data_IF_390419530453
#
_entry.id   IF_390419530453
#
_cell.length_a   1.000
_cell.length_b   1.000
_cell.length_c   1.000
_cell.angle_alpha   90.00
_cell.angle_beta   90.00
_cell.angle_gamma   90.00
#
_symmetry.space_group_name_H-M   'P 1'
#
loop_
_entity.id
_entity.type
_entity.pdbx_description
1 polymer ?
#
# COMPACT_ATOMS: atom_id res chain seq x y z
N UNK A 1 14.25 -18.71 8.11
CA UNK A 1 14.73 -18.13 8.16
C UNK A 1 13.37 -17.00 8.76
N UNK A 2 13.73 -15.81 10.13
CA UNK A 2 13.18 -15.12 10.41
C UNK A 2 13.28 -13.45 9.48
N UNK A 3 11.92 -12.62 9.33
CA UNK A 3 12.03 -11.94 8.96
C UNK A 3 11.27 -10.65 10.16
N UNK A 4 12.10 -9.41 10.48
CA UNK A 4 11.30 -8.61 11.53
C UNK A 4 10.47 -7.94 10.83
N UNK A 5 9.16 -7.66 11.68
CA UNK A 5 8.28 -7.30 11.10
C UNK A 5 7.61 -5.49 11.47
N UNK A 6 8.72 -4.80 11.81
CA UNK A 6 9.15 -3.79 12.61
C UNK A 6 8.04 -2.51 11.66
N UNK A 7 8.07 -3.06 10.33
CA UNK A 7 7.86 -2.03 9.31
C UNK A 7 6.54 -2.29 8.64
N UNK A 8 6.19 -3.36 9.22
CA UNK A 8 4.72 -4.08 8.87
C UNK A 8 3.92 -3.25 9.30
N UNK A 9 2.78 -2.99 8.53
CA UNK A 9 1.55 -2.71 8.55
C UNK A 9 0.06 -2.68 8.27
N UNK A 10 -1.14 -2.44 8.52
CA UNK A 10 -1.90 -2.38 7.92
C UNK A 10 -2.87 -1.71 8.49
N UNK A 11 -3.76 -1.15 7.02
CA UNK A 11 -4.85 -0.03 6.91
C UNK A 11 -5.99 -1.22 6.60
N UNK A 12 -7.36 -1.13 7.80
CA UNK A 12 -8.61 -1.73 7.56
C UNK A 12 -9.42 -0.96 7.35
N UNK A 13 -10.56 -1.25 6.00
CA UNK A 13 -11.79 -0.27 5.60
C UNK A 13 -12.97 -0.70 5.78
N UNK A 14 -13.75 -0.01 6.08
CA UNK A 14 -15.09 -0.11 5.90
C UNK A 14 -15.84 0.10 4.62
N UNK A 15 -16.75 -0.31 4.01
CA UNK A 15 -17.79 0.09 2.84
C UNK A 15 -18.59 0.83 3.15
N UNK A 16 -18.43 2.00 1.97
CA UNK A 16 -19.68 2.59 2.02
C UNK A 16 -20.32 2.27 1.03
N UNK A 17 -22.03 2.17 1.08
CA UNK A 17 -23.11 2.09 0.48
C UNK A 17 -23.82 2.79 0.19
N UNK A 18 -24.82 2.89 -0.81
CA UNK A 18 -26.09 3.73 -1.18
C UNK A 18 -27.02 3.02 -0.35
N UNK A 19 -28.59 3.63 -0.13
CA UNK A 19 -29.30 2.73 0.00
C UNK A 19 -29.99 1.61 -0.38
N UNK A 20 -29.47 1.77 -2.42
CA UNK A 20 -29.51 0.48 -3.24
C UNK A 20 -28.49 -0.59 -2.83
N UNK A 21 -27.73 -0.57 -1.91
CA UNK A 21 -26.54 -1.85 -1.26
C UNK A 21 -25.86 -1.72 -2.72
N UNK A 22 -25.17 -0.05 -3.59
CA UNK A 22 -24.18 0.21 -4.49
C UNK A 22 -23.15 0.51 -3.95
N UNK A 23 -22.26 0.32 -4.01
CA UNK A 23 -20.51 0.53 -3.41
C UNK A 23 -20.33 1.72 -4.01
N UNK A 24 -19.78 2.47 -2.71
CA UNK A 24 -19.88 4.18 -3.12
C UNK A 24 -18.00 4.70 -2.91
N UNK A 25 -18.03 3.93 -1.39
CA UNK A 25 -16.11 4.74 -1.31
C UNK A 25 -16.05 3.35 -0.35
N UNK A 26 -14.93 3.49 0.02
CA UNK A 26 -14.15 3.06 1.64
C UNK A 26 -14.08 4.23 2.87
N UNK A 27 -14.33 3.73 4.16
CA UNK A 27 -13.62 4.38 5.01
C UNK A 27 -12.93 4.21 6.04
N UNK A 28 -11.89 4.27 6.20
CA UNK A 28 -10.40 3.84 7.53
C UNK A 28 -11.26 3.49 9.24
N UNK A 29 -11.35 2.61 9.01
CA UNK A 29 -11.80 2.35 10.71
C UNK A 29 -10.90 1.68 11.19
N UNK A 30 -9.59 1.61 11.05
CA UNK A 30 -8.43 0.94 11.90
C UNK A 30 -7.18 1.06 10.92
N UNK A 31 -5.70 0.94 11.75
CA UNK A 31 -4.59 0.89 11.56
C UNK A 31 -3.80 -0.12 12.45
N UNK A 32 -3.10 -0.76 12.20
CA UNK A 32 -2.26 -1.40 12.88
C UNK A 32 -1.43 -0.63 14.28
N UNK A 33 -1.04 -0.96 15.34
CA UNK A 33 0.20 -0.79 15.90
C UNK A 33 1.15 0.07 15.43
N UNK A 34 1.65 -0.53 14.87
CA UNK A 34 3.08 -0.32 13.58
C UNK A 34 3.25 0.75 13.23
N UNK A 35 1.66 1.15 12.38
CA UNK A 35 1.51 1.96 11.80
C UNK A 35 2.01 3.63 11.68
N UNK A 36 2.06 4.08 12.81
CA UNK A 36 2.99 5.48 13.06
C UNK A 36 4.43 4.75 13.15
N UNK A 37 4.98 4.22 13.49
CA UNK A 37 6.06 4.27 13.48
C UNK A 37 6.46 3.47 11.91
N UNK A 38 6.17 2.81 11.16
CA UNK A 38 6.40 2.46 9.97
C UNK A 38 7.04 3.93 9.06
N UNK A 39 5.67 4.90 8.88
CA UNK A 39 5.20 5.89 7.59
C UNK A 39 4.81 7.21 9.21
N UNK A 40 5.31 7.28 10.08
CA UNK A 40 5.84 8.39 11.04
C UNK A 40 4.03 9.26 10.09
N UNK A 41 2.89 8.62 10.37
CA UNK A 41 1.37 9.98 10.16
C UNK A 41 0.69 9.18 11.47
N UNK A 42 -0.12 10.07 12.15
CA UNK A 42 -0.92 9.54 13.40
C UNK A 42 -1.85 9.30 13.08
N UNK A 43 -2.47 8.17 13.48
CA UNK A 43 -3.35 7.56 13.25
C UNK A 43 -4.99 8.19 13.54
N UNK A 44 -4.91 9.35 14.62
CA UNK A 44 -6.01 10.37 14.35
C UNK A 44 -6.22 10.86 13.24
N UNK A 45 -5.32 11.09 12.67
CA UNK A 45 -5.20 11.96 11.13
C UNK A 45 -5.78 11.37 10.09
N UNK A 46 -6.04 10.04 10.02
CA UNK A 46 -6.43 9.30 8.52
C UNK A 46 -7.81 8.71 9.47
N UNK A 47 -8.01 8.17 10.65
CA UNK A 47 -8.88 7.06 10.88
C UNK A 47 -10.10 8.35 10.80
N UNK A 48 -11.03 7.42 9.74
CA UNK A 48 -12.61 8.11 9.64
C UNK A 48 -12.71 8.90 8.29
N UNK A 49 -11.55 8.50 7.29
CA UNK A 49 -11.39 9.75 6.07
C UNK A 49 -11.87 8.40 5.71
N UNK A 50 -12.72 9.22 4.27
CA UNK A 50 -13.29 8.42 2.96
C UNK A 50 -11.48 8.19 2.30
N UNK A 51 -11.45 7.09 1.74
CA UNK A 51 -10.30 6.28 0.87
C UNK A 51 -10.31 7.42 -0.28
N UNK A 52 -11.34 8.06 -1.17
CA UNK A 52 -11.03 8.97 -2.15
C UNK A 52 -10.22 10.17 -1.67
N UNK A 53 -10.64 10.59 -0.30
CA UNK A 53 -10.04 11.77 0.26
C UNK A 53 -8.31 11.19 0.80
N UNK A 54 -8.06 9.85 1.09
CA UNK A 54 -6.71 9.58 1.23
C UNK A 54 -5.65 9.76 -0.05
N UNK A 55 -6.67 9.33 -1.11
CA UNK A 55 -6.20 9.47 -2.70
C UNK A 55 -6.10 10.43 -3.36
N UNK A 56 -6.41 12.10 -2.70
CA UNK A 56 -6.55 13.14 -3.20
C UNK A 56 -5.70 15.02 -2.56
N UNK A 57 -5.52 14.01 -1.23
CA UNK A 57 -4.46 14.66 -0.41
C UNK A 57 -3.07 14.43 -0.53
N UNK A 58 -2.74 15.72 -1.08
CA UNK A 58 -1.05 15.50 -1.76
C UNK A 58 -0.22 15.68 -0.45
N UNK A 59 -0.92 15.91 0.50
CA UNK A 59 0.15 16.60 2.00
C UNK A 59 0.20 14.67 2.63
N UNK A 60 -0.95 13.71 2.40
CA UNK A 60 -0.95 12.68 2.86
C UNK A 60 -0.53 11.51 1.80
N UNK A 61 0.02 11.77 0.56
CA UNK A 61 -0.20 10.72 -0.57
C UNK A 61 1.47 9.83 0.03
N UNK A 62 1.68 9.25 1.52
CA UNK A 62 3.29 8.81 1.04
C UNK A 62 2.69 7.44 0.88
N UNK A 63 1.86 6.84 1.14
CA UNK A 63 1.18 5.11 0.63
C UNK A 63 1.16 5.23 -1.33
N UNK A 64 0.82 6.58 -1.73
CA UNK A 64 0.64 6.46 -3.11
C UNK A 64 -0.80 5.64 -3.60
N UNK A 65 -1.54 6.05 -2.47
CA UNK A 65 -2.88 5.69 -2.58
C UNK A 65 -3.87 6.06 -4.23
N UNK A 66 -3.12 6.66 -4.92
CA UNK A 66 -3.82 7.17 -6.28
C UNK A 66 -3.59 5.56 -7.13
N UNK A 67 -2.58 4.80 -7.06
CA UNK A 67 -2.37 3.90 -7.71
C UNK A 67 -2.72 2.41 -7.16
N UNK A 68 -3.35 2.42 -5.55
CA UNK A 68 -4.49 1.56 -5.07
C UNK A 68 -5.53 1.87 -5.45
N UNK A 69 -6.31 2.89 -6.63
CA UNK A 69 -7.55 2.74 -6.66
C UNK A 69 -8.61 1.99 -7.55
N UNK A 70 -7.30 1.55 -8.21
CA UNK A 70 -8.12 0.22 -9.43
C UNK A 70 -8.40 -0.89 -8.10
N UNK A 71 -6.93 -1.11 -7.24
CA UNK A 71 -7.41 -2.33 -6.61
C UNK A 71 -8.39 -2.46 -5.86
N UNK A 72 -9.04 -1.46 -5.36
CA UNK A 72 -10.07 -1.12 -3.97
C UNK A 72 -11.20 -1.33 -4.44
N UNK A 73 -11.77 -2.27 -4.98
CA UNK A 73 -12.82 -2.80 -5.36
C UNK A 73 -13.86 -3.85 -4.53
N UNK A 74 -14.76 -3.63 -4.06
CA UNK A 74 -15.37 -4.70 -2.99
C UNK A 74 -14.75 -6.26 -3.42
N UNK A 75 -14.56 -7.36 -2.42
CA UNK A 75 -14.33 -8.34 -2.93
C UNK A 75 -12.78 -8.56 -3.43
N UNK A 76 -12.01 -7.77 -3.62
CA UNK A 76 -10.84 -7.39 -4.31
C UNK A 76 -9.45 -8.74 -3.46
N UNK A 77 -9.04 -9.32 -4.59
CA UNK A 77 -8.26 -10.14 -3.98
C UNK A 77 -6.94 -9.51 -4.55
N UNK A 78 -5.96 -9.22 -4.08
CA UNK A 78 -4.76 -8.68 -4.89
C UNK A 78 -3.26 -8.76 -4.58
N UNK A 79 -1.89 -9.10 -4.45
CA UNK A 79 -0.88 -8.72 -4.06
C UNK A 79 0.01 -8.39 -4.94
N UNK A 80 0.80 -7.51 -4.61
CA UNK A 80 2.16 -6.87 -5.65
C UNK A 80 2.34 -6.04 -4.58
N UNK A 81 4.05 -6.13 -5.20
CA UNK A 81 5.71 -5.36 -4.94
C UNK A 81 5.26 -3.74 -5.02
N UNK A 82 5.45 -2.79 -4.04
CA UNK A 82 5.26 -1.53 -4.36
C UNK A 82 6.86 -1.01 -3.67
N UNK A 83 7.60 0.06 -4.26
CA UNK A 83 8.51 1.19 -3.71
C UNK A 83 7.60 2.04 -3.15
N UNK A 84 7.59 2.37 -2.01
CA UNK A 84 7.01 3.71 -1.36
C UNK A 84 8.31 4.40 -1.09
N UNK A 85 8.42 5.72 -2.16
CA UNK A 85 9.54 6.30 -2.20
C UNK A 85 10.15 7.31 -1.15
N UNK A 86 8.95 8.05 -0.17
CA UNK A 86 8.95 8.62 0.53
C UNK A 86 9.37 7.99 2.04
N UNK A 87 9.11 6.49 1.93
CA UNK A 87 9.47 5.76 2.87
C UNK A 87 10.89 5.45 3.10
N UNK A 88 11.20 5.12 1.22
CA UNK A 88 12.82 4.40 1.07
C UNK A 88 12.61 2.65 1.31
N UNK A 89 11.33 2.65 1.09
CA UNK A 89 11.41 0.75 1.38
C UNK A 89 10.24 0.05 0.15
N UNK A 90 10.40 -0.80 -0.33
CA UNK A 90 9.99 -1.71 -0.70
C UNK A 90 8.42 -3.04 0.38
N UNK A 91 7.12 -2.51 -0.20
CA UNK A 91 6.18 -3.46 0.06
C UNK A 91 5.88 -4.64 -0.44
N UNK A 92 5.23 -5.42 0.31
CA UNK A 92 5.07 -6.72 -0.76
C UNK A 92 3.10 -5.89 0.05
N UNK A 93 2.36 -5.74 -0.89
CA UNK A 93 1.22 -5.00 -0.30
C UNK A 93 0.77 -6.01 -0.71
N UNK A 94 -0.90 -6.75 -0.02
CA UNK A 94 -1.64 -7.69 -0.02
C UNK A 94 -2.69 -7.00 0.20
N UNK A 95 -3.74 -7.11 -0.83
CA UNK A 95 -5.15 -6.31 -0.34
C UNK A 95 -6.25 -7.70 0.04
N UNK A 96 -7.10 -7.52 0.53
CA UNK A 96 -7.78 -8.75 0.28
C UNK A 96 -9.36 -8.41 1.65
N UNK A 97 -10.52 -8.12 0.66
CA UNK A 97 -11.63 -8.28 0.71
C UNK A 97 -12.28 -9.42 1.20
N UNK A 98 -12.86 -9.00 2.47
CA UNK A 98 -13.99 -10.21 3.24
C UNK A 98 -15.42 -9.70 3.35
N UNK A 99 -16.48 -10.72 2.58
CA UNK A 99 -17.71 -10.77 2.53
C UNK A 99 -18.28 -9.14 2.19
N UNK A 100 -17.48 -8.44 1.26
CA UNK A 100 -17.24 -6.88 0.76
C UNK A 100 -17.92 -6.05 1.60
N UNK A 101 -17.63 -6.16 2.91
CA UNK A 101 -17.94 -5.26 3.56
C UNK A 101 -16.73 -4.56 3.82
N UNK A 102 -15.84 -5.45 4.53
CA UNK A 102 -14.11 -4.77 4.91
C UNK A 102 -13.23 -5.09 3.91
N UNK A 103 -12.19 -4.34 4.12
CA UNK A 103 -11.13 -4.46 3.14
C UNK A 103 -10.08 -4.33 4.01
N UNK A 104 -9.06 -5.00 4.01
CA UNK A 104 -7.52 -4.75 4.98
C UNK A 104 -6.43 -4.90 3.49
N UNK A 105 -6.00 -3.60 3.76
CA UNK A 105 -4.30 -3.30 3.17
C UNK A 105 -3.20 -4.01 3.99
N UNK A 106 -2.54 -4.95 3.35
CA UNK A 106 -1.30 -5.32 4.65
C UNK A 106 -0.16 -5.26 3.78
N UNK A 107 0.79 -4.07 4.29
CA UNK A 107 1.93 -3.95 4.16
C UNK A 107 3.17 -4.63 4.79
N UNK A 108 3.81 -5.50 4.07
CA UNK A 108 4.82 -6.16 4.45
C UNK A 108 6.55 -5.52 4.13
N UNK A 109 7.29 -5.28 4.69
CA UNK A 109 8.52 -4.65 4.39
C UNK A 109 9.79 -5.95 3.70
N UNK A 110 9.68 -5.59 2.69
CA UNK A 110 10.88 -6.76 1.79
C UNK A 110 11.83 -6.09 1.65
N UNK A 111 12.09 -4.68 1.89
CA UNK A 111 12.83 -3.80 1.51
C UNK A 111 14.78 -4.78 2.18
N UNK A 112 14.76 -5.76 2.67
CA UNK A 112 15.77 -6.33 3.06
C UNK A 112 16.26 -7.79 1.97
N UNK A 113 14.71 -8.11 1.49
CA UNK A 113 14.57 -8.94 0.44
C UNK A 113 15.07 -8.64 -0.94
N UNK A 114 15.05 -7.34 -1.10
CA UNK A 114 15.69 -6.25 -2.14
C UNK A 114 17.13 -6.12 -2.15
N UNK A 115 17.66 -5.91 -1.10
CA UNK A 115 19.08 -5.58 -0.83
C UNK A 115 18.74 -4.14 -1.11
N UNK A 116 17.92 -3.26 -0.79
CA UNK A 116 17.96 -2.04 -1.11
C UNK A 116 18.37 -1.57 -2.31
N UNK A 117 17.83 -2.03 -3.45
CA UNK A 117 17.44 -1.83 -4.97
C UNK A 117 16.13 -0.99 -4.71
N UNK A 118 16.73 0.35 -5.45
CA UNK A 118 15.46 0.92 -5.68
C UNK A 118 14.89 0.56 -7.27
N UNK A 119 14.07 1.16 -7.31
CA UNK A 119 13.06 0.79 -9.01
C UNK A 119 14.33 1.74 -9.97
N UNK A 120 15.15 2.72 -9.84
CA UNK A 120 16.26 3.57 -10.57
C UNK A 120 17.20 2.49 -10.70
N UNK A 121 17.96 2.14 -9.48
CA UNK A 121 18.52 1.07 -10.05
C UNK A 121 18.32 -0.11 -10.47
N UNK A 122 17.68 -0.59 -10.85
CA UNK A 122 17.00 -1.75 -11.27
C UNK A 122 16.63 -1.61 -12.87
N UNK A 123 16.63 -0.17 -13.39
CA UNK A 123 16.19 0.07 -14.63
C UNK A 123 17.46 0.42 -15.14
N UNK A 124 18.49 1.08 -14.32
CA UNK A 124 20.19 1.45 -15.29
C UNK A 124 20.91 -0.08 -15.40
N UNK A 125 20.31 -1.09 -14.55
CA UNK A 125 21.10 -2.70 -14.82
C UNK A 125 20.99 -3.38 -16.12
N UNK A 126 19.29 -3.30 -15.82
CA UNK A 126 18.69 -3.51 -16.90
C UNK A 126 19.30 -2.92 -18.28
N UNK A 127 19.10 -1.83 -18.52
CA UNK A 127 19.91 -1.08 -19.75
C UNK A 127 21.48 -1.56 -19.56
N UNK A 128 22.62 -1.36 -18.49
CA UNK A 128 23.74 -2.27 -18.69
C UNK A 128 23.53 -3.56 -19.11
N UNK A 129 22.73 -4.46 -18.81
CA UNK A 129 22.34 -5.70 -18.81
C UNK A 129 22.02 -5.63 -20.30
N UNK A 130 20.98 -4.99 -21.15
CA UNK A 130 20.59 -4.94 -22.68
C UNK A 130 22.18 -4.83 -23.54
N UNK A 131 22.74 -3.62 -22.94
CA UNK A 131 23.82 -3.38 -23.72
C UNK A 131 24.93 -4.37 -23.64
N UNK A 132 25.31 -4.83 -22.64
CA UNK A 132 26.06 -6.46 -22.31
C UNK A 132 25.78 -7.05 -23.05
N UNK A 133 24.40 -7.54 -23.79
CA UNK A 133 24.34 -8.78 -24.52
C UNK A 133 23.89 -8.40 -26.33
N UNK A 134 24.19 -7.01 -26.74
CA UNK A 134 24.32 -6.57 -27.91
C UNK A 134 25.70 -6.57 -28.17
N UNK A 135 26.66 -7.16 -27.30
CA UNK A 135 27.87 -7.33 -28.36
C UNK A 135 28.58 -8.39 -28.11
#
# INVERSE_FOLDING_TARGET
MEYPTKNDFYLKFKAITSSSNKFLDYILIEVSNNFFGAVNIKPELVIGMKFSNLVFDKDNNLLDFHELQYHMIPNSRRKFEKYVKELGRWYLVNIFGDNGTELILFYSDITKLKNGQTPLQNDEMKEEEMIAKSV
#
